data_IF_304019646329
#
_entry.id   IF_304019646329
#
_cell.length_a   1.000
_cell.length_b   1.000
_cell.length_c   1.000
_cell.angle_alpha   90.00
_cell.angle_beta   90.00
_cell.angle_gamma   90.00
#
_symmetry.space_group_name_H-M   'P 1'
#
loop_
_entity.id
_entity.type
_entity.pdbx_description
1 polymer ?
#
# COMPACT_ATOMS: atom_id res chain seq x y z
N UNK A 1 23.62 -13.76 10.31
CA UNK A 1 23.21 -14.69 9.09
C UNK A 1 23.59 -14.08 7.58
N UNK A 2 23.65 -15.54 6.60
CA UNK A 2 24.16 -15.73 5.50
C UNK A 2 22.39 -15.69 4.79
N UNK A 3 22.39 -15.10 3.60
CA UNK A 3 21.58 -15.86 2.57
C UNK A 3 22.35 -15.98 0.97
N UNK A 4 22.09 -17.74 1.19
CA UNK A 4 22.68 -17.77 -0.37
C UNK A 4 22.38 -18.18 -1.53
N UNK A 5 22.98 -17.84 -2.66
CA UNK A 5 22.56 -18.28 -3.43
C UNK A 5 21.03 -17.14 -3.84
N UNK A 6 21.16 -15.83 -3.86
CA UNK A 6 19.96 -15.48 -3.99
C UNK A 6 20.07 -14.65 -5.24
N UNK A 7 18.63 -14.52 -6.24
CA UNK A 7 18.49 -13.97 -7.19
C UNK A 7 18.27 -12.24 -6.96
N UNK A 8 19.04 -11.73 -6.90
CA UNK A 8 18.81 -10.02 -6.47
C UNK A 8 18.32 -9.27 -7.75
N UNK A 9 16.68 -9.17 -7.51
CA UNK A 9 16.31 -7.99 -8.81
C UNK A 9 17.05 -6.78 -9.23
N UNK A 10 17.39 -6.77 -10.38
CA UNK A 10 18.02 -5.73 -11.59
C UNK A 10 19.64 -6.38 -11.30
N UNK A 11 19.85 -7.44 -11.34
CA UNK A 11 21.30 -7.77 -11.09
C UNK A 11 21.48 -9.02 -11.85
N UNK A 12 22.43 -9.38 -12.45
CA UNK A 12 22.67 -10.69 -13.41
C UNK A 12 23.45 -11.32 -12.44
N UNK A 13 23.06 -12.96 -12.60
CA UNK A 13 23.97 -14.09 -11.10
C UNK A 13 23.50 -14.39 -10.02
N UNK A 14 23.92 -14.89 -9.01
CA UNK A 14 23.61 -15.16 -7.77
C UNK A 14 24.55 -14.22 -7.00
N UNK A 15 23.75 -14.22 -5.80
CA UNK A 15 24.50 -12.92 -4.88
C UNK A 15 24.62 -14.17 -3.35
N UNK A 16 25.38 -13.78 -2.41
CA UNK A 16 25.00 -14.38 -1.27
C UNK A 16 24.88 -12.69 -0.41
N UNK A 17 24.54 -12.76 0.79
CA UNK A 17 23.70 -11.88 1.71
C UNK A 17 24.07 -11.75 2.87
N UNK A 18 25.06 -11.27 3.20
CA UNK A 18 25.75 -10.96 4.73
C UNK A 18 24.69 -9.76 5.65
N UNK A 19 23.90 -10.59 6.57
CA UNK A 19 23.39 -9.62 7.56
C UNK A 19 23.79 -9.77 8.95
N UNK A 20 24.30 -8.58 9.30
CA UNK A 20 24.58 -8.33 11.26
C UNK A 20 23.83 -7.58 11.90
N UNK A 21 22.88 -7.84 12.95
CA UNK A 21 22.01 -7.29 13.62
C UNK A 21 20.79 -7.46 12.58
N UNK A 22 20.64 -5.96 12.38
CA UNK A 22 19.68 -5.39 11.72
C UNK A 22 19.71 -4.44 9.73
N UNK A 23 21.09 -4.73 10.13
CA UNK A 23 21.65 -4.32 8.49
C UNK A 23 22.95 -5.46 7.48
N UNK A 24 22.58 -5.19 6.75
CA UNK A 24 23.52 -5.91 4.92
C UNK A 24 24.95 -5.11 5.53
N UNK A 25 25.58 -6.26 5.59
CA UNK A 25 27.17 -5.51 5.32
C UNK A 25 27.92 -5.89 5.08
N UNK A 26 27.33 -7.07 3.62
CA UNK A 26 28.24 -7.67 2.49
C UNK A 26 26.90 -8.36 1.65
N UNK A 27 27.57 -7.87 0.01
CA UNK A 27 26.63 -8.59 -0.82
C UNK A 27 27.50 -8.98 -1.84
N UNK A 28 27.88 -9.91 -2.23
CA UNK A 28 28.96 -10.45 -3.06
C UNK A 28 28.32 -11.47 -3.71
N UNK A 29 28.87 -12.25 -4.99
CA UNK A 29 28.66 -13.27 -5.57
C UNK A 29 28.70 -14.66 -4.63
N UNK A 30 30.15 -14.69 -4.06
CA UNK A 30 30.13 -15.82 -3.02
C UNK A 30 30.99 -14.83 -1.13
N UNK A 31 30.51 -15.37 -0.67
CA UNK A 31 30.76 -15.00 1.12
C UNK A 31 30.80 -16.31 1.82
N UNK A 32 32.59 -16.33 2.29
CA UNK A 32 32.52 -17.51 3.03
C UNK A 32 31.78 -17.63 4.24
N UNK A 33 31.44 -18.83 4.67
CA UNK A 33 30.48 -19.32 6.37
C UNK A 33 32.35 -19.17 6.93
N UNK A 34 31.71 -18.75 8.15
CA UNK A 34 32.65 -19.04 9.07
C UNK A 34 32.49 -19.58 9.93
N UNK A 35 31.32 -20.75 9.92
CA UNK A 35 31.01 -21.75 10.72
C UNK A 35 29.58 -21.30 12.06
N UNK A 36 29.88 -20.14 12.00
CA UNK A 36 29.00 -19.31 13.22
C UNK A 36 27.80 -18.42 12.90
N UNK A 37 27.96 -18.34 11.73
CA UNK A 37 26.65 -17.82 10.55
C UNK A 37 25.47 -18.97 10.68
N UNK A 38 24.46 -18.17 10.52
CA UNK A 38 22.88 -19.27 10.63
C UNK A 38 22.82 -19.14 8.90
N UNK A 39 22.98 -20.05 8.35
CA UNK A 39 23.04 -20.09 6.84
C UNK A 39 21.34 -20.51 6.08
N UNK A 40 20.87 -19.86 5.30
CA UNK A 40 19.89 -19.81 4.35
C UNK A 40 20.09 -19.94 3.08
N UNK A 41 20.09 -21.23 2.34
CA UNK A 41 20.43 -21.02 0.87
C UNK A 41 19.11 -21.22 0.01
N UNK A 42 18.83 -20.14 -0.21
CA UNK A 42 17.74 -20.07 -1.19
C UNK A 42 17.08 -20.50 -2.68
N UNK A 43 18.78 -21.07 -3.00
CA UNK A 43 18.54 -21.80 -4.40
C UNK A 43 18.06 -21.90 -5.47
N UNK A 44 18.27 -19.88 -5.60
CA UNK A 44 18.46 -19.16 -7.18
C UNK A 44 17.12 -18.22 -6.79
N UNK A 45 16.40 -18.65 -5.65
CA UNK A 45 15.11 -17.83 -5.56
C UNK A 45 15.86 -16.04 -5.48
N UNK A 46 14.06 -15.23 -5.92
CA UNK A 46 14.33 -14.22 -6.30
C UNK A 46 14.66 -13.49 -4.83
N UNK A 47 15.22 -12.77 -4.51
CA UNK A 47 15.25 -12.05 -3.17
C UNK A 47 15.19 -10.05 -3.35
N UNK A 48 14.17 -9.48 -2.60
CA UNK A 48 13.72 -8.31 -2.87
C UNK A 48 13.24 -7.59 -1.34
N UNK A 49 13.36 -6.38 -1.28
CA UNK A 49 13.41 -5.44 0.09
C UNK A 49 11.29 -6.23 0.50
N UNK A 50 11.25 -6.23 1.36
CA UNK A 50 9.92 -6.15 2.14
C UNK A 50 9.28 -5.14 1.17
N UNK A 51 8.09 -5.86 0.97
CA UNK A 51 6.30 -4.61 0.47
C UNK A 51 6.44 -3.32 1.55
N UNK A 52 5.86 -2.59 0.54
CA UNK A 52 5.39 -0.99 1.52
C UNK A 52 4.15 -1.25 0.96
N UNK A 53 2.96 -0.95 2.49
CA UNK A 53 1.65 -0.95 1.46
C UNK A 53 1.19 1.01 2.07
N UNK A 54 1.11 1.85 1.13
CA UNK A 54 0.67 2.78 1.16
C UNK A 54 -0.56 3.26 1.66
N UNK A 55 -1.09 2.68 1.48
CA UNK A 55 -2.59 3.26 1.66
C UNK A 55 -3.62 2.04 2.36
N UNK A 56 -3.97 1.57 3.38
CA UNK A 56 -4.58 0.44 4.29
C UNK A 56 -5.75 1.05 5.42
N UNK A 57 -6.71 0.61 5.75
CA UNK A 57 -7.44 0.93 6.98
C UNK A 57 -7.56 -0.36 8.08
N UNK A 58 -6.39 -0.34 8.45
CA UNK A 58 -6.17 -1.44 9.70
C UNK A 58 -7.59 -0.95 10.64
N UNK A 59 -8.50 -0.34 10.74
CA UNK A 59 -9.62 0.20 11.77
C UNK A 59 -10.80 -0.69 11.03
N UNK A 60 -10.86 -0.76 10.21
CA UNK A 60 -12.13 -1.27 9.75
C UNK A 60 -12.11 -2.77 9.16
N UNK A 61 -10.50 -2.96 9.24
CA UNK A 61 -10.23 -4.70 8.76
C UNK A 61 -10.84 -5.71 9.36
N UNK A 62 -11.49 -6.40 8.59
CA UNK A 62 -12.51 -7.96 9.02
C UNK A 62 -13.45 -7.50 9.54
N UNK A 63 -14.36 -6.70 9.33
CA UNK A 63 -15.37 -6.07 9.73
C UNK A 63 -16.63 -6.61 8.90
N UNK A 64 -16.34 -6.93 7.61
CA UNK A 64 -17.30 -7.75 6.92
C UNK A 64 -18.51 -8.50 7.54
N UNK A 65 -20.03 -8.23 7.53
CA UNK A 65 -20.98 -8.62 7.89
C UNK A 65 -20.85 -8.19 9.74
N UNK A 66 -20.11 -7.61 10.47
CA UNK A 66 -20.11 -7.72 11.91
C UNK A 66 -21.44 -6.54 11.82
N UNK A 67 -21.71 -5.90 10.81
CA UNK A 67 -23.62 -5.06 11.67
C UNK A 67 -24.56 -5.29 10.60
N UNK A 68 -24.07 -5.29 9.04
CA UNK A 68 -24.55 -6.11 7.60
C UNK A 68 -23.41 -6.41 6.38
N UNK A 69 -24.07 -6.74 5.50
CA UNK A 69 -23.17 -7.17 4.04
C UNK A 69 -23.63 -5.95 3.66
N UNK A 70 -22.71 -5.31 2.60
CA UNK A 70 -23.05 -4.59 1.46
C UNK A 70 -23.38 -4.81 0.38
N UNK A 71 -24.88 -4.54 0.17
CA UNK A 71 -25.98 -5.40 -0.73
C UNK A 71 -25.48 -5.08 -2.21
N UNK A 72 -25.51 -3.58 -2.29
CA UNK A 72 -25.27 -2.51 -3.84
C UNK A 72 -23.79 -3.00 -4.47
N UNK A 73 -22.81 -3.23 -3.33
CA UNK A 73 -21.33 -3.15 -3.50
C UNK A 73 -21.00 -1.56 -3.82
N UNK A 74 -21.68 -0.47 -3.53
CA UNK A 74 -21.63 0.81 -3.61
C UNK A 74 -20.58 1.55 -2.60
N UNK A 75 -19.97 2.20 -2.68
CA UNK A 75 -18.81 3.00 -1.76
C UNK A 75 -20.00 3.89 -0.18
N UNK A 76 -20.98 4.22 -1.10
CA UNK A 76 -22.01 4.67 0.15
C UNK A 76 -22.56 4.13 0.71
N UNK A 77 -23.03 2.82 0.69
CA UNK A 77 -23.42 1.82 1.47
C UNK A 77 -22.34 1.22 2.24
N UNK A 78 -21.09 0.93 1.64
CA UNK A 78 -20.38 0.62 2.60
C UNK A 78 -20.03 2.11 3.53
N UNK A 79 -20.00 3.59 3.37
CA UNK A 79 -19.74 4.44 4.55
C UNK A 79 -20.77 4.39 5.94
N UNK A 80 -22.39 3.90 4.76
CA UNK A 80 -23.30 3.71 5.69
C UNK A 80 -22.88 2.60 7.15
N UNK A 81 -22.61 1.00 6.30
CA UNK A 81 -22.79 0.22 6.99
C UNK A 81 -21.38 0.92 8.32
N UNK A 82 -20.08 1.16 7.87
CA UNK A 82 -19.23 1.58 8.60
C UNK A 82 -19.89 2.73 9.84
N UNK A 83 -20.43 3.67 9.56
CA UNK A 83 -21.22 4.65 10.33
C UNK A 83 -22.17 4.10 11.15
N UNK A 84 -22.96 2.83 11.41
CA UNK A 84 -23.69 2.24 12.32
C UNK A 84 -22.47 1.42 13.30
N UNK A 85 -21.49 0.74 12.46
CA UNK A 85 -20.41 -0.25 12.94
C UNK A 85 -19.86 0.23 14.14
N UNK A 86 -19.12 1.76 13.67
CA UNK A 86 -18.27 2.61 14.52
C UNK A 86 -18.51 3.01 15.65
N UNK A 87 -20.08 3.27 16.04
CA UNK A 87 -20.63 3.57 17.39
C UNK A 87 -20.76 2.29 18.43
N UNK A 88 -19.59 1.52 18.15
CA UNK A 88 -20.23 0.15 18.93
C UNK A 88 -18.15 -0.34 19.36
N UNK A 89 -17.31 -0.21 18.27
CA UNK A 89 -16.30 -0.26 18.37
C UNK A 89 -15.58 0.22 19.56
N UNK A 90 -14.78 -0.90 19.97
CA UNK A 90 -13.90 -0.87 21.51
C UNK A 90 -12.65 -0.97 20.92
N UNK A 91 -11.81 -0.73 21.89
CA UNK A 91 -10.37 -0.84 21.69
C UNK A 91 -9.50 -2.23 21.11
N UNK A 92 -10.40 -3.30 22.49
CA UNK A 92 -9.72 -4.08 22.11
C UNK A 92 -10.07 -5.06 20.73
N UNK A 93 -11.13 -4.63 20.44
CA UNK A 93 -11.78 -4.81 18.78
C UNK A 93 -11.03 -4.88 17.50
N UNK A 94 -10.82 -3.38 17.78
CA UNK A 94 -9.63 -3.11 16.73
C UNK A 94 -8.65 -3.71 16.55
N UNK A 95 -8.15 -3.51 17.91
CA UNK A 95 -6.30 -4.19 18.06
C UNK A 95 -6.54 -5.77 17.72
N UNK A 96 -7.90 -7.02 17.93
CA UNK A 96 -7.53 -8.01 17.58
C UNK A 96 -7.90 -8.16 16.08
N UNK A 97 -8.51 -7.30 15.44
CA UNK A 97 -8.70 -7.40 13.89
C UNK A 97 -7.44 -6.84 13.42
N UNK A 98 -6.50 -5.85 13.61
CA UNK A 98 -5.76 -5.05 13.29
C UNK A 98 -4.13 -6.17 13.49
N UNK A 99 -3.99 -7.05 14.90
CA UNK A 99 -3.42 -7.97 15.26
C UNK A 99 -3.25 -9.56 13.68
N UNK A 100 -4.75 -10.01 13.69
CA UNK A 100 -4.71 -10.76 12.44
C UNK A 100 -4.63 -10.24 11.07
N UNK A 101 -4.72 -9.10 11.11
CA UNK A 101 -4.44 -8.87 9.22
C UNK A 101 -3.26 -8.12 9.30
N UNK A 102 -2.36 -7.81 10.47
CA UNK A 102 -0.84 -7.54 10.17
C UNK A 102 -0.17 -8.74 10.22
N UNK A 103 -0.67 -10.09 10.87
CA UNK A 103 0.14 -10.89 10.48
C UNK A 103 -0.09 -11.88 9.13
N UNK A 104 -1.31 -11.90 8.70
CA UNK A 104 -1.56 -11.77 7.27
C UNK A 104 -0.55 -11.11 6.35
N UNK A 105 -0.47 -10.32 6.58
CA UNK A 105 0.15 -8.76 5.55
C UNK A 105 1.55 -9.40 5.81
N UNK A 106 2.24 -9.96 6.60
CA UNK A 106 3.52 -10.13 7.30
C UNK A 106 3.80 -11.08 6.42
N UNK A 107 3.30 -12.24 6.41
CA UNK A 107 3.30 -13.40 5.87
C UNK A 107 3.02 -13.21 3.89
N UNK A 108 2.47 -12.01 3.69
CA UNK A 108 2.42 -12.10 2.15
C UNK A 108 4.00 -11.29 2.28
N UNK A 109 4.39 -10.88 2.95
CA UNK A 109 5.70 -9.79 2.61
C UNK A 109 5.61 -8.41 2.89
N UNK A 110 4.64 -8.07 3.59
CA UNK A 110 4.60 -6.57 3.53
C UNK A 110 5.53 -6.44 5.33
N UNK A 111 5.66 -5.42 5.14
CA UNK A 111 6.43 -4.74 6.48
C UNK A 111 6.47 -3.03 7.11
N UNK A 112 6.20 -2.99 6.19
CA UNK A 112 5.96 -1.43 6.20
C UNK A 112 4.14 -1.50 5.78
N UNK A 113 3.67 -0.05 6.28
CA UNK A 113 1.73 -0.14 6.11
C UNK A 113 1.87 1.89 6.51
N UNK A 114 0.90 2.04 5.26
CA UNK A 114 0.94 3.53 6.01
C UNK A 114 -0.66 3.14 6.10
N UNK A 115 -1.50 3.48 7.16
CA UNK A 115 -2.28 3.10 7.82
C UNK A 115 -3.74 4.58 8.03
N UNK A 116 -5.22 4.38 7.70
CA UNK A 116 -6.00 5.70 8.04
C UNK A 116 -6.31 5.03 9.34
N UNK A 117 -6.52 6.15 10.42
CA UNK A 117 -7.75 5.71 11.30
C UNK A 117 -8.91 6.47 11.33
N UNK A 118 -10.01 6.36 11.40
CA UNK A 118 -11.04 7.02 11.37
C UNK A 118 -11.37 8.15 12.84
N UNK A 119 -11.02 9.42 12.56
CA UNK A 119 -10.78 10.56 13.10
C UNK A 119 -12.43 11.26 14.07
N UNK A 120 -13.55 10.91 13.12
CA UNK A 120 -14.99 11.65 13.14
C UNK A 120 -15.61 11.06 14.18
N UNK A 121 -15.39 9.48 14.88
CA UNK A 121 -15.43 9.33 16.27
C UNK A 121 -15.36 10.24 17.55
N UNK A 122 -15.85 10.48 18.16
CA UNK A 122 -15.83 11.58 19.75
C UNK A 122 -14.73 11.13 20.36
N UNK A 123 -14.73 9.43 20.61
CA UNK A 123 -13.67 9.03 21.16
C UNK A 123 -11.96 8.64 20.90
N UNK A 124 -12.72 8.93 19.88
CA UNK A 124 -10.94 8.26 19.02
C UNK A 124 -10.37 7.10 19.54
N UNK A 125 -11.22 6.55 19.53
CA UNK A 125 -11.22 4.54 19.72
C UNK A 125 -10.35 4.12 18.65
N UNK A 126 -10.37 4.30 17.24
CA UNK A 126 -10.08 3.31 16.54
C UNK A 126 -8.24 4.21 15.82
N UNK A 127 -8.16 5.73 16.28
CA UNK A 127 -6.84 6.00 16.45
C UNK A 127 -5.87 5.30 18.08
N UNK A 128 -6.67 5.53 19.06
CA UNK A 128 -6.22 5.00 20.23
C UNK A 128 -5.41 3.20 20.13
N UNK A 129 -6.49 2.31 18.98
CA UNK A 129 -6.69 1.41 19.10
C UNK A 129 -5.22 0.71 18.56
N UNK A 130 -4.91 1.97 17.39
CA UNK A 130 -3.94 1.63 16.34
C UNK A 130 -2.40 2.36 16.90
N UNK A 131 -2.29 3.45 17.74
CA UNK A 131 -1.21 3.75 18.53
C UNK A 131 -0.70 2.71 19.35
N UNK A 132 -1.71 1.93 19.56
CA UNK A 132 -1.68 0.71 20.81
C UNK A 132 -1.01 -0.31 19.59
N UNK A 133 -1.69 -1.05 18.50
CA UNK A 133 -1.02 -1.84 17.60
C UNK A 133 0.47 -1.08 17.16
N UNK A 134 0.69 0.23 16.96
CA UNK A 134 2.19 0.58 16.15
C UNK A 134 3.14 -0.33 17.73
N UNK A 135 2.43 0.45 18.72
CA UNK A 135 3.40 0.22 19.75
C UNK A 135 3.81 -1.90 20.05
N UNK A 136 2.87 -2.43 19.24
CA UNK A 136 2.90 -3.83 20.32
C UNK A 136 3.44 -4.18 18.73
N UNK A 137 3.43 -3.67 17.77
CA UNK A 137 3.84 -4.32 16.42
C UNK A 137 5.27 -4.16 15.69
N UNK A 138 5.85 -3.28 16.64
CA UNK A 138 7.30 -2.48 16.26
C UNK A 138 8.03 -3.30 15.39
N UNK A 139 8.65 -4.03 16.16
CA UNK A 139 9.48 -5.38 15.73
C UNK A 139 9.31 -6.16 14.60
N UNK A 140 7.72 -6.31 14.01
CA UNK A 140 7.73 -6.86 12.78
C UNK A 140 7.12 -5.56 11.51
N UNK A 141 6.37 -4.95 12.06
CA UNK A 141 5.61 -3.94 10.81
C UNK A 141 6.11 -2.54 11.59
N UNK A 142 6.65 -1.89 10.62
CA UNK A 142 6.63 0.19 10.79
C UNK A 142 5.32 0.58 10.04
N UNK A 143 4.35 0.82 11.21
CA UNK A 143 3.36 1.68 10.47
C UNK A 143 3.31 3.02 11.04
N UNK A 144 2.54 3.87 9.90
CA UNK A 144 2.46 5.22 10.39
C UNK A 144 0.55 4.88 10.17
N UNK A 145 0.43 6.07 11.37
CA UNK A 145 -1.00 6.16 11.01
C UNK A 145 -1.23 8.08 10.85
N UNK A 146 -2.17 7.71 9.49
CA UNK A 146 -2.85 9.17 8.72
C UNK A 146 -3.94 9.34 9.76
N UNK A 147 -4.55 10.74 10.52
CA UNK A 147 -5.70 10.94 10.83
C UNK A 147 -6.79 11.12 10.13
N UNK A 148 -7.66 10.41 9.92
CA UNK A 148 -8.34 10.47 8.16
C UNK A 148 -9.91 10.70 9.09
N UNK A 149 -10.35 11.86 8.45
CA UNK A 149 -11.96 12.41 8.81
C UNK A 149 -12.34 11.60 7.96
N UNK A 150 -12.61 10.58 8.09
CA UNK A 150 -13.73 9.99 7.46
C UNK A 150 -14.87 10.20 6.67
N UNK A 151 -15.76 11.12 7.35
CA UNK A 151 -16.82 11.98 7.37
C UNK A 151 -16.88 13.27 6.67
N UNK A 152 -15.53 13.65 6.66
CA UNK A 152 -15.50 15.08 6.18
C UNK A 152 -14.97 16.08 7.26
N UNK A 153 -14.34 17.22 7.07
CA UNK A 153 -13.56 17.94 8.27
C UNK A 153 -14.55 19.23 8.54
N UNK A 154 -15.61 19.61 7.35
CA UNK A 154 -16.23 20.54 7.76
C UNK A 154 -18.00 20.09 7.66
N UNK A 155 -18.18 19.03 7.60
CA UNK A 155 -19.49 18.41 7.49
C UNK A 155 -20.39 18.63 9.37
N UNK A 156 -19.45 18.16 9.95
CA UNK A 156 -19.72 18.29 11.42
C UNK A 156 -18.65 19.32 12.05
N UNK A 157 -19.45 19.72 13.35
CA UNK A 157 -18.61 21.37 13.97
C UNK A 157 -17.25 20.61 14.59
N UNK A 158 -17.17 19.50 14.95
CA UNK A 158 -16.53 19.01 15.66
C UNK A 158 -15.68 18.48 14.91
N UNK A 159 -15.63 18.03 13.67
CA UNK A 159 -14.61 16.92 13.04
C UNK A 159 -12.89 18.02 12.98
N UNK A 160 -13.32 18.99 13.03
CA UNK A 160 -11.51 19.86 13.05
C UNK A 160 -11.10 19.47 14.46
N UNK A 161 -11.42 19.83 15.29
CA UNK A 161 -10.68 19.95 16.55
C UNK A 161 -10.62 18.25 16.82
N UNK A 162 -11.18 17.87 16.33
CA UNK A 162 -10.94 16.01 16.60
C UNK A 162 -9.72 15.45 15.87
N UNK A 163 -9.47 16.60 14.53
CA UNK A 163 -8.43 16.45 13.77
C UNK A 163 -7.19 17.01 14.44
N UNK A 164 -7.62 17.78 14.75
CA UNK A 164 -6.25 18.45 15.57
C UNK A 164 -5.83 17.78 17.11
N UNK A 165 -6.50 16.88 17.66
CA UNK A 165 -6.50 16.30 18.93
C UNK A 165 -5.68 14.68 18.64
N UNK A 166 -6.36 14.39 17.30
CA UNK A 166 -5.86 13.46 16.73
C UNK A 166 -3.83 13.55 16.53
N UNK A 167 -3.69 14.48 16.02
CA UNK A 167 -2.58 14.90 15.78
C UNK A 167 -1.53 15.16 17.23
N UNK A 168 -1.95 15.75 18.26
CA UNK A 168 -1.71 15.75 19.69
C UNK A 168 -1.63 14.29 20.53
N UNK A 169 -2.29 13.54 20.14
CA UNK A 169 -2.14 11.97 20.33
C UNK A 169 -1.09 10.89 19.66
N UNK A 170 -0.84 11.45 18.65
CA UNK A 170 0.98 11.09 18.31
C UNK A 170 0.30 10.40 16.63
N UNK A 171 -0.99 10.77 16.42
CA UNK A 171 -0.39 10.81 14.33
C UNK A 171 0.62 11.06 13.97
N UNK A 172 0.82 10.14 12.69
CA UNK A 172 2.04 10.28 11.92
C UNK A 172 1.55 11.54 10.97
N UNK A 173 0.38 11.24 10.18
CA UNK A 173 -0.26 12.63 9.14
C UNK A 173 -1.18 12.78 8.93
N UNK A 174 -1.69 14.16 8.57
CA UNK A 174 -2.79 14.35 8.58
C UNK A 174 -3.70 13.69 7.21
N UNK A 175 -4.94 13.66 7.54
CA UNK A 175 -5.99 13.39 6.37
C UNK A 175 -6.44 14.34 6.20
N UNK A 176 -7.31 13.94 4.76
CA UNK A 176 -8.31 14.49 3.95
C UNK A 176 -9.28 13.78 3.10
N UNK A 177 -10.19 14.38 3.07
CA UNK A 177 -11.50 13.38 1.54
C UNK A 177 -12.40 15.09 1.41
N UNK A 178 -11.55 15.85 0.44
CA UNK A 178 -12.08 16.85 0.31
C UNK A 178 -13.37 16.90 -0.98
N UNK A 179 -13.52 15.61 -1.96
CA UNK A 179 -14.95 15.41 -2.35
C UNK A 179 -15.77 14.83 -1.45
N UNK A 180 -15.75 14.30 -0.56
CA UNK A 180 -16.79 13.92 0.36
C UNK A 180 -17.70 16.03 1.57
N UNK A 181 -17.02 16.38 1.28
CA UNK A 181 -17.73 17.56 1.58
C UNK A 181 -19.01 18.08 1.06
N UNK A 182 -19.97 19.12 1.73
CA UNK A 182 -21.02 19.07 0.86
C UNK A 182 -21.16 19.90 -0.16
N UNK A 183 -20.34 20.74 -0.40
CA UNK A 183 -19.50 22.10 -1.49
C UNK A 183 -18.57 21.51 -2.02
N UNK A 184 -18.38 22.01 -3.53
CA UNK A 184 -16.88 22.18 -3.83
C UNK A 184 -15.84 23.29 -2.84
N UNK A 185 -16.31 24.22 -2.20
CA UNK A 185 -16.03 25.18 -1.54
C UNK A 185 -15.88 25.23 -0.10
N UNK A 186 -16.44 24.23 0.39
CA UNK A 186 -15.87 23.52 1.47
C UNK A 186 -14.90 22.49 1.58
N UNK A 187 -14.78 21.81 0.16
CA UNK A 187 -13.70 20.64 -0.21
C UNK A 187 -12.56 21.59 -0.66
N UNK A 188 -12.39 22.88 -0.58
CA UNK A 188 -11.19 23.62 -1.25
C UNK A 188 -10.78 23.97 0.43
N UNK A 189 -11.79 24.37 1.14
CA UNK A 189 -11.54 24.87 2.89
C UNK A 189 -10.85 23.80 3.27
N UNK A 190 -11.28 22.51 2.92
CA UNK A 190 -10.96 21.20 3.90
C UNK A 190 -9.53 21.16 3.77
N UNK A 191 -8.71 21.42 2.52
CA UNK A 191 -7.64 21.30 1.89
C UNK A 191 -6.97 21.96 3.29
N UNK A 192 -7.50 23.73 2.85
CA UNK A 192 -6.81 24.10 3.36
C UNK A 192 -6.05 24.44 4.67
N UNK A 193 -7.21 23.71 5.43
CA UNK A 193 -7.31 23.24 7.23
C UNK A 193 -6.47 22.53 7.28
N UNK A 194 -6.60 21.40 6.33
CA UNK A 194 -5.26 19.99 6.84
C UNK A 194 -4.19 20.42 6.28
N UNK A 195 -3.87 21.43 5.45
CA UNK A 195 -2.30 21.96 5.50
C UNK A 195 -1.74 23.04 6.77
N UNK A 196 -3.14 23.75 6.86
CA UNK A 196 -3.01 24.51 8.25
C UNK A 196 -2.03 23.15 9.80
N UNK A 197 -3.11 22.64 10.08
CA UNK A 197 -2.87 21.39 11.03
C UNK A 197 -1.55 20.86 10.97
N UNK A 198 -1.10 20.33 9.06
CA UNK A 198 -0.20 19.58 9.01
C UNK A 198 1.30 20.80 9.40
N UNK A 199 1.11 22.08 9.19
CA UNK A 199 2.19 22.75 9.31
C UNK A 199 2.36 23.20 10.71
N UNK A 200 1.49 23.28 11.69
CA UNK A 200 1.23 23.44 12.79
C UNK A 200 2.03 22.30 13.74
N UNK A 201 2.12 20.73 13.49
CA UNK A 201 2.40 19.44 13.63
C UNK A 201 3.77 19.34 13.25
N UNK A 202 3.87 19.83 12.18
CA UNK A 202 5.50 19.56 11.11
C UNK A 202 5.08 18.12 10.72
N UNK A 203 3.57 17.32 10.22
CA UNK A 203 3.54 16.39 9.65
C UNK A 203 3.55 16.37 8.20
N UNK A 204 3.40 15.26 7.35
CA UNK A 204 2.84 14.90 6.28
C UNK A 204 1.39 14.65 6.18
N UNK A 205 0.60 14.73 4.43
CA UNK A 205 -0.39 14.91 4.43
C UNK A 205 -0.37 13.81 3.29
N UNK A 206 -1.61 13.03 4.08
CA UNK A 206 -2.09 11.65 2.98
C UNK A 206 -3.72 11.59 2.96
N UNK A 207 -4.33 12.34 1.97
CA UNK A 207 -5.51 12.10 1.34
C UNK A 207 -6.57 11.44 0.70
N UNK A 208 -7.61 10.99 1.00
CA UNK A 208 -8.28 10.12 0.09
C UNK A 208 -8.36 11.55 -1.26
N UNK A 209 -8.40 11.51 -2.49
CA UNK A 209 -8.56 12.70 -3.17
C UNK A 209 -9.39 11.77 -4.16
N UNK A 210 -10.06 12.78 -4.59
CA UNK A 210 -11.01 12.42 -5.94
C UNK A 210 -11.18 11.24 -6.04
N UNK A 211 -11.94 10.35 -4.94
CA UNK A 211 -11.83 9.51 -5.18
C UNK A 211 -13.85 9.22 -5.44
N UNK A 212 -13.96 9.08 -6.93
CA UNK A 212 -15.34 9.13 -7.67
C UNK A 212 -14.83 8.73 -9.40
N UNK A 213 -15.96 9.00 -10.04
CA UNK A 213 -16.02 8.48 -11.16
C UNK A 213 -16.82 10.22 -11.51
N UNK A 214 -16.97 11.48 -11.06
CA UNK A 214 -17.09 12.36 -11.82
C UNK A 214 -15.79 13.28 -12.34
N UNK A 215 -15.77 13.56 -13.14
CA UNK A 215 -14.78 14.33 -13.76
C UNK A 215 -14.99 16.06 -13.41
N UNK A 216 -15.76 15.97 -13.03
CA UNK A 216 -15.72 17.68 -12.03
C UNK A 216 -15.25 18.04 -10.57
N UNK A 217 -15.06 16.48 -10.40
CA UNK A 217 -13.87 16.40 -8.82
C UNK A 217 -12.73 16.48 -9.53
N UNK A 218 -12.02 17.72 -8.79
CA UNK A 218 -10.67 18.11 -9.21
C UNK A 218 -9.85 18.78 -8.14
N UNK A 219 -9.95 18.20 -7.14
CA UNK A 219 -9.67 18.39 -5.83
C UNK A 219 -7.75 17.99 -5.90
N UNK A 220 -7.76 17.60 -6.78
CA UNK A 220 -5.77 17.19 -6.98
C UNK A 220 -5.21 18.11 -7.31
N UNK A 221 -6.17 19.25 -8.08
CA UNK A 221 -5.50 20.31 -8.64
C UNK A 221 -4.96 21.25 -7.60
N UNK A 222 -5.76 21.30 -6.81
CA UNK A 222 -6.16 22.25 -5.30
C UNK A 222 -4.94 22.22 -4.31
N UNK A 223 -5.26 20.48 -4.17
CA UNK A 223 -4.00 19.98 -2.87
C UNK A 223 -2.45 20.48 -3.80
N UNK A 224 -2.47 19.80 -5.26
CA UNK A 224 -0.65 20.14 -5.86
C UNK A 224 -0.88 21.95 -6.12
N UNK A 225 -1.68 22.48 -6.57
CA UNK A 225 -1.60 24.13 -6.00
C UNK A 225 -0.95 24.24 -4.51
N UNK A 226 -1.53 24.00 -3.82
CA UNK A 226 -1.60 24.56 -2.19
C UNK A 226 -0.09 23.84 -1.74
N UNK A 227 -0.25 22.60 -2.08
CA UNK A 227 1.81 22.39 -1.84
C UNK A 227 2.68 22.80 -2.57
N UNK A 228 2.72 23.33 -3.75
CA UNK A 228 3.51 24.21 -4.74
C UNK A 228 3.61 25.82 -3.65
N UNK A 229 2.36 26.41 -3.41
CA UNK A 229 1.99 27.62 -2.55
C UNK A 229 2.98 27.36 -1.19
N UNK A 230 2.66 26.51 -0.22
CA UNK A 230 3.35 26.09 0.64
C UNK A 230 4.58 25.80 0.94
N UNK A 231 5.35 25.21 -0.24
CA UNK A 231 6.45 24.70 0.12
C UNK A 231 6.68 23.35 0.83
N UNK A 232 5.70 22.35 0.62
CA UNK A 232 5.58 21.07 0.63
C UNK A 232 5.84 20.08 -0.12
N UNK A 233 6.56 20.27 -1.04
CA UNK A 233 7.07 19.58 -2.00
C UNK A 233 7.33 17.80 -1.07
N UNK A 234 7.16 16.84 -1.68
CA UNK A 234 7.82 15.40 -1.02
C UNK A 234 6.98 15.35 -0.35
N UNK A 235 6.09 15.78 0.52
CA UNK A 235 5.16 15.72 1.62
C UNK A 235 3.43 15.08 1.65
N UNK A 236 3.15 14.92 0.85
CA UNK A 236 2.16 15.40 0.29
C UNK A 236 1.61 13.85 -0.66
N UNK A 237 0.82 13.18 -0.07
CA UNK A 237 0.58 12.10 -0.92
C UNK A 237 -1.39 11.70 -1.06
N UNK A 238 -1.68 11.61 -2.53
CA UNK A 238 -3.33 11.62 -2.70
C UNK A 238 -3.77 10.14 -3.19
N UNK A 239 -4.25 9.85 -2.08
CA UNK A 239 -5.16 8.12 -2.57
C UNK A 239 -5.84 8.63 -3.21
N UNK A 240 -6.09 7.72 -4.17
CA UNK A 240 -7.06 6.83 -5.13
C UNK A 240 -7.23 7.49 -6.14
N UNK A 241 -7.67 9.41 -6.49
CA UNK A 241 -7.65 10.14 -7.42
C UNK A 241 -8.30 9.41 -8.82
N UNK A 242 -9.32 8.65 -8.58
CA UNK A 242 -9.83 7.52 -9.90
C UNK A 242 -10.77 8.45 -10.78
N UNK A 243 -11.01 10.21 -10.36
CA UNK A 243 -12.06 11.71 -11.30
C UNK A 243 -10.62 11.18 -12.63
N UNK A 244 -9.44 10.49 -12.62
CA UNK A 244 -8.69 10.66 -13.53
C UNK A 244 -8.66 10.29 -14.49
N UNK A 245 -9.32 9.45 -14.59
CA UNK A 245 -9.96 8.31 -15.54
C UNK A 245 -10.56 9.27 -16.42
N UNK A 246 -11.77 9.99 -15.93
CA UNK A 246 -12.75 10.52 -16.70
C UNK A 246 -12.47 11.84 -16.89
N UNK A 247 -11.29 12.11 -17.25
CA UNK A 247 -10.41 13.54 -17.60
C UNK A 247 -10.27 13.62 -18.75
N UNK A 248 -10.21 14.99 -19.43
CA UNK A 248 -10.30 14.38 -20.71
C UNK A 248 -8.42 14.81 -20.87
N UNK A 249 -8.09 14.41 -21.83
CA UNK A 249 -6.66 14.49 -22.31
C UNK A 249 -5.78 16.25 -22.27
N UNK A 250 -6.33 16.87 -22.35
CA UNK A 250 -5.94 18.51 -22.57
C UNK A 250 -6.05 18.96 -20.87
N UNK A 251 -6.81 18.36 -20.06
CA UNK A 251 -6.33 18.75 -18.48
C UNK A 251 -5.37 17.93 -17.79
N UNK A 252 -5.51 16.51 -18.11
CA UNK A 252 -4.36 15.34 -17.51
C UNK A 252 -3.54 16.08 -17.70
N UNK A 253 -2.65 16.39 -19.30
CA UNK A 253 -1.43 17.01 -19.36
C UNK A 253 -1.00 17.78 -18.47
N UNK A 254 -1.64 19.31 -18.27
CA UNK A 254 -1.87 20.49 -17.37
C UNK A 254 -1.55 19.71 -16.22
N UNK A 255 -2.31 18.59 -15.55
CA UNK A 255 -2.01 18.49 -14.16
C UNK A 255 -1.04 17.51 -13.93
N UNK A 256 -0.39 17.04 -14.94
CA UNK A 256 1.29 16.19 -14.82
C UNK A 256 1.81 16.76 -14.64
N UNK A 257 1.97 17.95 -15.46
CA UNK A 257 3.31 19.50 -15.04
C UNK A 257 2.99 19.92 -13.38
N UNK A 258 1.83 20.36 -13.09
CA UNK A 258 1.66 20.15 -11.51
C UNK A 258 2.07 19.70 -10.73
N UNK A 259 1.56 18.38 -11.04
CA UNK A 259 1.98 17.35 -9.81
C UNK A 259 3.21 16.79 -9.95
N UNK A 260 4.02 17.03 -11.00
CA UNK A 260 5.83 16.91 -10.87
C UNK A 260 6.14 17.87 -10.07
N UNK A 261 5.70 18.99 -10.39
CA UNK A 261 6.59 20.48 -9.84
C UNK A 261 6.23 20.68 -8.17
N UNK A 262 4.34 19.92 -7.72
CA UNK A 262 4.58 19.49 -6.54
C UNK A 262 5.15 18.47 -5.98
N UNK A 263 5.69 17.78 -6.89
CA UNK A 263 6.21 16.21 -5.83
C UNK A 263 5.48 15.43 -5.12
N UNK A 264 3.90 15.72 -5.63
CA UNK A 264 2.86 14.26 -5.12
C UNK A 264 3.24 13.05 -5.41
N UNK A 265 2.98 12.40 -4.52
CA UNK A 265 3.22 10.67 -4.86
C UNK A 265 1.45 10.58 -4.66
N UNK A 266 1.23 9.75 -6.20
CA UNK A 266 -0.23 9.02 -6.03
C UNK A 266 -0.65 7.64 -5.67
N UNK A 267 -1.26 7.55 -5.13
CA UNK A 267 -1.11 5.80 -4.26
C UNK A 267 -2.79 5.75 -4.96
N UNK A 268 -2.80 4.89 -6.02
CA UNK A 268 -3.97 4.01 -6.43
C UNK A 268 -4.17 2.93 -5.67
N UNK A 269 -4.99 2.09 -5.49
CA UNK A 269 -5.98 1.33 -4.91
C UNK A 269 -6.25 0.47 -5.76
N UNK A 270 -5.87 -0.54 -6.61
CA UNK A 270 -6.43 -1.20 -7.48
C UNK A 270 -7.42 -2.22 -7.39
N UNK A 271 -7.26 -3.04 -6.48
CA UNK A 271 -8.51 -3.85 -6.05
C UNK A 271 -9.60 -3.52 -5.20
N UNK A 272 -9.58 -2.29 -4.74
CA UNK A 272 -10.73 -0.95 -4.61
C UNK A 272 -11.44 -0.33 -5.65
N UNK A 273 -10.72 0.69 -6.10
CA UNK A 273 -10.69 1.13 -7.03
C UNK A 273 -11.81 0.26 -8.76
N UNK A 274 -11.02 -0.24 -9.07
CA UNK A 274 -12.25 -1.11 -10.15
C UNK A 274 -13.30 -1.82 -9.73
N UNK A 275 -13.84 -2.13 -8.47
CA UNK A 275 -14.85 -2.28 -7.62
C UNK A 275 -15.88 -1.20 -7.69
N UNK A 276 -15.29 -0.03 -6.77
CA UNK A 276 -16.07 0.65 -6.12
C UNK A 276 -16.81 2.12 -7.89
N UNK A 277 -15.47 2.12 -8.40
CA UNK A 277 -16.13 3.09 -9.24
C UNK A 277 -17.22 2.30 -10.93
N UNK A 278 -17.04 3.07 -11.60
CA UNK A 278 -18.08 2.67 -12.83
C UNK A 278 -19.26 1.99 -12.67
N UNK A 279 -19.82 2.41 -11.14
CA UNK A 279 -21.08 1.56 -10.87
C UNK A 279 -22.31 2.59 -11.91
N UNK A 280 -22.44 3.52 -11.89
CA UNK A 280 -23.61 4.40 -12.66
C UNK A 280 -23.07 4.05 -14.26
N UNK A 281 -21.92 3.85 -14.56
CA UNK A 281 -21.80 3.30 -16.44
C UNK A 281 -22.95 2.19 -16.69
N UNK A 282 -23.17 2.84 -17.54
CA UNK A 282 -24.24 1.18 -18.86
C UNK A 282 -22.80 0.91 -19.54
N UNK A 283 -22.79 0.55 -20.61
CA UNK A 283 -21.81 -0.38 -20.99
C UNK A 283 -21.34 0.68 -22.89
N UNK A 284 -19.99 1.12 -22.50
CA UNK A 284 -19.05 0.00 -22.12
C UNK A 284 -18.71 0.53 -20.56
N UNK A 285 -18.17 -0.11 -19.71
CA UNK A 285 -17.65 0.54 -18.20
C UNK A 285 -16.70 1.17 -18.21
N UNK A 286 -16.14 2.10 -17.74
CA UNK A 286 -15.02 2.56 -17.61
C UNK A 286 -13.96 1.94 -16.56
N UNK A 287 -12.86 1.86 -16.81
CA UNK A 287 -12.05 0.47 -15.64
C UNK A 287 -11.77 1.23 -14.08
N UNK A 288 -12.07 2.15 -13.76
CA UNK A 288 -12.23 2.68 -11.95
C UNK A 288 -10.88 2.99 -12.01
N UNK A 289 -9.78 3.11 -12.78
CA UNK A 289 -8.68 3.43 -12.18
C UNK A 289 -8.32 4.87 -12.36
N UNK A 290 -6.99 5.16 -11.79
CA UNK A 290 -6.82 6.22 -11.81
C UNK A 290 -5.45 5.96 -13.37
N UNK A 291 -4.88 6.94 -13.90
CA UNK A 291 -3.74 7.06 -15.30
C UNK A 291 -2.37 6.62 -14.71
N UNK A 292 -2.31 5.80 -13.95
CA UNK A 292 -1.01 4.86 -13.88
C UNK A 292 -0.08 5.21 -14.49
N UNK A 293 -0.08 4.48 -15.49
CA UNK A 293 1.30 4.40 -17.23
C UNK A 293 1.47 6.19 -17.14
N UNK A 294 0.32 6.57 -17.12
CA UNK A 294 0.61 8.14 -17.70
C UNK A 294 1.87 9.06 -16.87
N UNK A 295 0.55 8.83 -15.10
CA UNK A 295 1.41 9.45 -14.53
C UNK A 295 3.07 9.22 -13.95
N UNK A 296 3.55 7.43 -14.61
CA UNK A 296 4.75 7.19 -14.23
C UNK A 296 5.71 8.03 -15.55
N UNK A 297 5.07 7.98 -17.18
CA UNK A 297 5.23 8.21 -18.16
C UNK A 297 5.70 9.86 -17.76
N UNK A 298 5.11 10.82 -17.11
CA UNK A 298 5.41 12.09 -16.60
C UNK A 298 6.15 12.23 -15.73
N UNK A 299 6.91 11.22 -14.67
CA UNK A 299 8.13 10.83 -14.14
C UNK A 299 7.09 11.30 -12.66
N UNK A 300 5.83 11.24 -12.86
CA UNK A 300 5.19 11.16 -11.32
C UNK A 300 5.76 10.06 -10.23
N UNK A 301 5.73 10.48 -9.41
CA UNK A 301 5.59 9.03 -8.25
C UNK A 301 4.53 8.25 -8.23
N UNK A 302 4.62 6.98 -8.59
CA UNK A 302 3.25 5.88 -7.80
C UNK A 302 3.57 5.31 -7.11
N UNK A 303 2.70 5.05 -5.98
CA UNK A 303 2.80 3.33 -5.38
C UNK A 303 1.55 3.37 -5.09
N UNK A 304 1.40 1.82 -4.69
CA UNK A 304 -0.17 1.37 -4.54
C UNK A 304 -0.62 0.65 -3.34
N UNK A 305 -1.26 0.87 -2.57
CA UNK A 305 -2.17 0.65 -1.41
C UNK A 305 -3.04 -0.58 -1.68
N UNK A 306 -3.42 -1.58 -0.81
CA UNK A 306 -4.26 -2.66 -0.60
C UNK A 306 -5.64 -1.59 -0.27
N UNK A 307 -5.94 -0.74 0.28
CA UNK A 307 -6.84 -0.05 0.81
C UNK A 307 -7.37 -1.12 1.96
N UNK A 308 -8.13 -2.01 1.58
CA UNK A 308 -9.32 -2.91 2.52
C UNK A 308 -8.76 -4.35 2.46
N UNK A 309 -9.39 -5.34 3.84
CA UNK A 309 -9.50 -6.62 3.80
C UNK A 309 -10.54 -7.21 4.23
N UNK A 310 -11.57 -7.54 3.68
CA UNK A 310 -12.86 -8.41 4.50
C UNK A 310 -13.79 -7.38 5.21
N UNK A 311 -13.98 -5.73 4.70
CA UNK A 311 -15.12 -4.86 5.39
C UNK A 311 -16.17 -4.11 4.36
N UNK A 312 -16.66 -3.28 4.92
CA UNK A 312 -17.74 -2.85 4.31
C UNK A 312 -17.54 -2.43 2.76
N UNK A 313 -16.65 -1.77 1.92
CA UNK A 313 -16.21 -1.62 1.02
C UNK A 313 -15.25 -2.91 -0.01
N UNK A 314 -14.72 -3.74 0.58
CA UNK A 314 -14.13 -4.61 -0.28
C UNK A 314 -14.51 -6.36 0.58
N UNK A 315 -15.16 -7.05 0.04
CA UNK A 315 -15.42 -8.31 0.83
C UNK A 315 -14.23 -9.18 0.82
N UNK A 316 -13.54 -9.11 -0.74
CA UNK A 316 -12.41 -9.88 -0.48
C UNK A 316 -11.32 -9.16 0.51
N UNK A 317 -10.06 -9.50 -0.57
CA UNK A 317 -8.27 -9.09 -0.28
C UNK A 317 -8.06 -9.83 1.02
N UNK A 318 -6.54 -10.09 1.16
CA UNK A 318 -5.79 -11.19 1.95
C UNK A 318 -4.66 -10.18 2.31
N UNK A 319 -4.31 -8.92 1.94
CA UNK A 319 -3.25 -8.23 2.51
C UNK A 319 -2.01 -8.13 1.95
N UNK A 320 -2.22 -9.21 0.73
CA UNK A 320 -0.70 -9.18 -0.55
C UNK A 320 -0.78 -8.11 -1.11
N UNK A 321 0.19 -7.86 -1.29
CA UNK A 321 0.59 -6.71 -2.63
C UNK A 321 1.16 -6.88 -3.25
N UNK A 322 1.61 -8.43 -3.74
CA UNK A 322 1.70 -8.85 -5.23
C UNK A 322 -0.03 -8.88 -5.77
N UNK A 323 -0.65 -9.48 -5.12
CA UNK A 323 -2.15 -9.23 -5.52
C UNK A 323 -2.75 -8.06 -6.04
N UNK A 324 -2.44 -6.78 -5.24
CA UNK A 324 -2.37 -5.33 -5.78
C UNK A 324 -1.32 -5.17 -6.91
N UNK A 325 -0.55 -5.11 -7.24
CA UNK A 325 0.68 -4.99 -8.36
C UNK A 325 -0.14 -5.83 -9.41
N UNK A 326 -0.61 -7.62 -9.38
CA UNK A 326 -1.11 -8.14 -10.54
C UNK A 326 -2.11 -7.06 -10.68
N UNK A 327 -3.55 -6.51 -10.28
CA UNK A 327 -4.39 -6.15 -10.79
C UNK A 327 -3.86 -4.31 -11.36
N UNK A 328 -3.03 -4.19 -10.84
CA UNK A 328 -2.45 -2.81 -11.15
C UNK A 328 -2.11 -2.84 -12.78
N UNK A 329 -1.39 -3.71 -12.91
CA UNK A 329 -0.51 -4.18 -14.21
C UNK A 329 -1.45 -4.33 -15.25
N UNK A 330 -2.80 -5.15 -15.03
CA UNK A 330 -3.66 -5.94 -16.12
C UNK A 330 -4.59 -4.20 -16.35
N UNK A 331 -5.09 -3.41 -15.34
CA UNK A 331 -6.19 -2.83 -15.41
C UNK A 331 -5.05 -1.37 -16.06
N UNK A 332 -3.88 -1.17 -16.01
CA UNK A 332 -3.21 0.01 -16.65
C UNK A 332 -2.75 -0.35 -17.97
N UNK A 333 -2.71 -1.57 -18.26
CA UNK A 333 -2.19 -1.89 -19.59
C UNK A 333 -0.76 -2.35 -19.41
N UNK A 334 0.08 -2.64 -18.15
CA UNK A 334 1.39 -2.64 -18.13
C UNK A 334 2.10 -3.81 -18.64
N UNK A 335 1.48 -4.41 -19.60
CA UNK A 335 2.10 -5.65 -19.95
C UNK A 335 3.31 -5.94 -20.77
N UNK A 336 3.56 -4.90 -21.17
CA UNK A 336 5.35 -4.79 -21.23
C UNK A 336 6.32 -5.87 -21.07
N UNK A 337 7.40 -6.19 -21.25
CA UNK A 337 7.95 -7.05 -20.32
C UNK A 337 8.65 -6.03 -19.55
N UNK A 338 9.68 -4.52 -19.98
CA UNK A 338 10.07 -3.52 -19.00
C UNK A 338 9.11 -3.08 -17.95
N UNK A 339 8.16 -3.05 -18.65
CA UNK A 339 6.68 -2.46 -17.92
C UNK A 339 6.48 -3.27 -16.66
N UNK A 340 6.41 -4.89 -16.85
CA UNK A 340 6.01 -5.50 -15.85
C UNK A 340 7.44 -5.68 -14.48
N UNK A 341 8.60 -5.40 -15.20
CA UNK A 341 9.63 -5.53 -14.13
C UNK A 341 9.47 -4.53 -13.39
N UNK A 342 9.43 -3.40 -13.78
CA UNK A 342 9.52 -1.75 -13.33
C UNK A 342 8.36 -2.00 -12.46
N UNK A 343 7.43 -2.40 -12.53
CA UNK A 343 6.29 -2.06 -11.41
C UNK A 343 6.33 -2.98 -10.04
N UNK A 344 7.28 -3.57 -9.86
CA UNK A 344 7.50 -3.77 -8.33
C UNK A 344 7.70 -2.73 -8.01
N UNK A 345 8.33 -1.74 -8.29
CA UNK A 345 8.71 -0.54 -7.28
C UNK A 345 7.37 -0.09 -7.36
N UNK A 346 6.17 -0.04 -7.92
CA UNK A 346 5.43 0.83 -7.11
C UNK A 346 4.91 -0.24 -5.78
N UNK A 347 5.78 -1.52 -5.52
CA UNK A 347 5.31 -2.01 -3.96
C UNK A 347 6.58 -1.56 -2.99
N UNK A 348 7.52 -0.93 -3.79
CA UNK A 348 8.78 -0.95 -3.37
C UNK A 348 9.57 0.37 -3.30
N UNK A 349 9.94 0.41 -4.20
CA UNK A 349 11.28 1.77 -4.57
C UNK A 349 10.36 3.26 -4.34
N UNK A 350 9.67 2.94 -5.27
CA UNK A 350 8.45 4.06 -5.01
C UNK A 350 7.87 4.54 -3.63
N UNK A 351 7.14 3.55 -3.27
CA UNK A 351 6.58 3.65 -2.06
C UNK A 351 8.23 4.20 -0.33
N UNK A 352 8.98 3.33 -0.74
CA UNK A 352 10.15 4.17 -0.51
C UNK A 352 10.50 5.94 -0.01
N UNK A 353 10.56 5.97 -1.94
CA UNK A 353 10.55 7.15 -1.81
C UNK A 353 9.32 8.08 -1.07
N UNK A 354 8.38 7.94 -1.25
CA UNK A 354 7.38 8.17 -0.73
C UNK A 354 6.98 8.16 0.83
N UNK A 355 8.00 7.77 1.46
CA UNK A 355 8.32 7.80 2.85
C UNK A 355 9.42 8.59 3.33
N UNK A 356 10.58 8.82 2.32
CA UNK A 356 11.56 9.36 2.25
C UNK A 356 12.91 8.43 2.90
N UNK A 357 12.66 7.13 2.87
CA UNK A 357 13.55 6.14 3.41
C UNK A 357 14.68 5.43 2.27
N UNK A 358 14.67 5.85 1.18
CA UNK A 358 15.51 5.27 0.25
C UNK A 358 16.78 5.21 0.42
N UNK A 359 17.28 6.12 1.45
CA UNK A 359 19.08 5.43 1.94
C UNK A 359 19.13 4.41 3.01
N UNK A 360 17.50 4.05 3.60
CA UNK A 360 17.64 2.67 4.11
C UNK A 360 17.24 1.63 3.45
N UNK A 361 16.50 1.51 2.37
CA UNK A 361 15.55 0.38 1.73
C UNK A 361 16.52 -0.07 0.34
N UNK A 362 16.64 -1.59 0.21
CA UNK A 362 17.10 -2.11 -0.80
C UNK A 362 17.84 -3.26 -0.36
N UNK A 363 18.88 -3.58 -1.03
CA UNK A 363 19.26 -5.31 -0.72
C UNK A 363 21.07 -4.58 -1.43
N UNK A 364 21.36 -4.09 -0.41
CA UNK A 364 22.62 -3.45 -0.65
C UNK A 364 23.27 -3.12 0.70
N UNK A 365 24.67 -3.20 0.62
CA UNK A 365 25.15 -2.74 1.91
C UNK A 365 24.93 -1.55 2.40
N UNK A 366 24.52 -1.75 3.84
CA UNK A 366 24.73 -0.23 4.80
C UNK A 366 22.93 -0.23 4.92
N UNK A 367 22.04 -0.98 4.14
CA UNK A 367 20.62 -0.96 3.79
C UNK A 367 20.14 -1.54 5.23
N UNK A 368 18.62 -1.72 5.79
CA UNK A 368 17.65 -2.37 6.28
C UNK A 368 17.84 -4.07 6.16
N UNK A 369 17.80 -4.62 6.49
CA UNK A 369 17.86 -6.12 6.36
C UNK A 369 16.37 -6.57 6.39
N UNK A 370 15.07 -5.63 5.64
CA UNK A 370 14.07 -6.11 5.35
C UNK A 370 13.75 -6.48 4.40
N UNK A 371 14.19 -7.61 3.91
CA UNK A 371 14.11 -8.75 3.01
C UNK A 371 12.77 -9.52 2.34
N UNK A 372 12.58 -10.13 1.73
CA UNK A 372 11.58 -11.14 0.86
C UNK A 372 12.17 -12.27 0.19
N UNK A 373 12.20 -13.30 0.67
CA UNK A 373 12.57 -14.66 -0.41
C UNK A 373 11.08 -15.13 -1.15
N UNK A 374 11.35 -14.70 -2.18
CA UNK A 374 9.85 -15.18 -2.90
C UNK A 374 10.23 -16.74 -3.80
N UNK A 375 8.67 -17.47 -3.35
CA UNK A 375 9.33 -18.73 -4.25
C UNK A 375 9.22 -18.61 -5.54
N UNK A 376 9.75 -17.87 -6.10
CA UNK A 376 10.09 -17.94 -7.60
C UNK A 376 11.04 -16.98 -8.31
N UNK A 377 11.52 -17.41 -9.03
CA UNK A 377 13.16 -17.43 -9.58
C UNK A 377 13.22 -16.07 -10.74
N UNK A 378 12.19 -15.69 -10.84
CA UNK A 378 12.12 -14.25 -11.53
C UNK A 378 10.81 -13.23 -10.84
N UNK A 379 10.74 -12.03 -11.48
CA UNK A 379 9.54 -11.17 -11.15
C UNK A 379 8.47 -11.90 -12.00
N UNK A 380 8.30 -12.76 -13.21
CA UNK A 380 7.24 -12.47 -13.87
C UNK A 380 6.79 -13.97 -13.34
N UNK A 381 7.43 -14.99 -12.91
CA UNK A 381 6.96 -16.23 -12.02
C UNK A 381 6.39 -15.57 -11.10
N UNK A 382 6.86 -14.91 -9.91
CA UNK A 382 6.97 -14.59 -8.98
C UNK A 382 5.13 -13.52 -9.49
N UNK A 383 5.03 -12.74 -10.02
CA UNK A 383 3.81 -12.07 -10.26
C UNK A 383 2.48 -13.04 -11.20
N UNK A 384 2.80 -13.80 -11.85
CA UNK A 384 2.35 -14.99 -12.31
C UNK A 384 1.75 -15.89 -11.17
N UNK A 385 2.34 -16.35 -10.55
CA UNK A 385 1.87 -17.71 -9.44
C UNK A 385 1.43 -16.98 -7.98
N UNK A 386 1.55 -15.75 -7.91
CA UNK A 386 1.19 -14.90 -6.60
C UNK A 386 1.54 -16.35 -4.93
N UNK A 387 2.86 -16.93 -5.37
CA UNK A 387 2.76 -17.09 -4.39
C UNK A 387 3.27 -16.80 -2.93
N UNK A 388 2.91 -17.16 -1.94
CA UNK A 388 3.28 -16.22 -0.60
C UNK A 388 5.28 -16.95 -0.08
N UNK A 389 5.50 -15.63 -0.02
CA UNK A 389 7.27 -15.34 0.02
C UNK A 389 7.19 -16.49 1.06
N UNK A 390 8.74 -17.94 0.79
CA UNK A 390 9.39 -18.59 1.62
C UNK A 390 10.08 -18.02 2.68
N UNK A 391 10.20 -16.76 3.03
CA UNK A 391 11.08 -16.31 3.96
C UNK A 391 10.65 -15.04 4.08
N UNK A 392 9.78 -14.08 5.26
CA UNK A 392 10.18 -12.88 5.29
C UNK A 392 11.08 -12.52 6.58
N UNK A 393 12.33 -11.55 6.43
CA UNK A 393 12.97 -11.22 7.52
C UNK A 393 13.07 -9.53 7.61
N UNK A 394 12.36 -9.23 8.76
CA UNK A 394 12.88 -8.16 9.36
C UNK A 394 13.45 -7.62 10.61
N UNK A 395 14.25 -6.47 10.10
CA UNK A 395 15.57 -6.07 10.98
C UNK A 395 16.40 -7.43 11.25
N UNK A 396 16.52 -7.89 10.60
CA UNK A 396 17.50 -9.45 10.07
C UNK A 396 17.33 -10.62 10.63
N UNK A 397 15.80 -10.87 11.39
CA UNK A 397 15.43 -11.64 12.29
C UNK A 397 14.16 -12.34 10.79
N UNK A 398 14.08 -13.57 10.56
CA UNK A 398 12.90 -14.54 10.10
C UNK A 398 11.78 -13.44 10.92
N UNK A 399 10.89 -13.18 10.36
CA UNK A 399 9.45 -13.20 10.68
C UNK A 399 8.50 -13.90 10.51
N UNK A 400 8.43 -14.43 9.27
CA UNK A 400 7.61 -15.50 8.46
C UNK A 400 8.08 -16.31 7.66
N UNK A 401 8.08 -18.00 7.81
CA UNK A 401 8.65 -18.45 7.22
C UNK A 401 7.71 -19.41 6.52
N UNK A 402 7.76 -20.37 5.69
CA UNK A 402 6.68 -21.47 4.55
C UNK A 402 8.00 -22.34 4.02
N UNK A 403 7.19 -23.48 4.09
CA UNK A 403 7.77 -24.90 3.24
C UNK A 403 7.53 -24.67 1.62
N UNK A 404 8.27 -24.94 1.07
CA UNK A 404 8.05 -25.81 -0.44
C UNK A 404 7.01 -26.71 -0.59
N UNK A 405 6.07 -26.39 -1.18
CA UNK A 405 4.79 -26.88 -1.62
C UNK A 405 5.41 -27.87 -2.86
N UNK A 406 5.25 -29.04 -3.16
CA UNK A 406 5.08 -29.92 -4.03
C UNK A 406 4.04 -30.11 -4.55
N UNK A 407 4.03 -29.73 -5.83
CA UNK A 407 2.36 -30.36 -6.75
C UNK A 407 2.68 -31.20 -7.31
N UNK A 408 2.01 -32.55 -7.19
CA UNK A 408 2.74 -33.26 -8.44
C UNK A 408 0.76 -33.80 -9.39
N UNK A 409 1.74 -33.85 -10.54
CA UNK A 409 0.57 -34.05 -11.51
C UNK A 409 0.99 -35.42 -12.26
N UNK A 410 0.19 -36.21 -13.01
CA UNK A 410 0.18 -37.15 -13.39
C UNK A 410 0.99 -37.18 -14.80
N UNK A 411 1.97 -37.46 -15.56
CA UNK A 411 2.72 -36.90 -16.53
C UNK A 411 1.63 -37.84 -17.67
N UNK A 412 1.10 -37.95 -18.81
CA UNK A 412 0.41 -38.46 -19.75
C UNK A 412 1.56 -39.40 -20.45
N UNK A 413 2.41 -39.51 -20.55
CA UNK A 413 3.48 -39.93 -21.39
C UNK A 413 4.23 -41.11 -20.27
N UNK A 414 4.30 -40.94 -18.96
CA UNK A 414 4.77 -41.86 -18.44
C UNK A 414 3.42 -42.83 -16.83
N UNK A 415 2.64 -42.02 -17.15
CA UNK A 415 1.25 -42.19 -16.37
C UNK A 415 2.03 -42.72 -15.20
N UNK A 416 2.86 -41.29 -14.47
CA UNK A 416 3.05 -41.90 -12.98
C UNK A 416 2.57 -40.38 -12.75
N UNK A 417 2.90 -40.12 -11.32
CA UNK A 417 2.72 -38.60 -10.82
C UNK A 417 3.96 -37.78 -10.24
N UNK A 418 4.43 -37.15 -10.95
CA UNK A 418 5.79 -36.27 -11.07
C UNK A 418 5.64 -34.80 -10.57
N UNK A 419 6.38 -34.40 -10.20
CA UNK A 419 6.28 -33.11 -9.43
C UNK A 419 6.43 -31.70 -10.61
N UNK A 420 5.11 -31.31 -10.55
CA UNK A 420 5.34 -30.16 -11.44
C UNK A 420 6.64 -29.12 -11.54
N UNK A 421 7.26 -29.18 -12.82
CA UNK A 421 8.20 -28.27 -12.31
C UNK A 421 7.94 -26.87 -12.70
N UNK A 422 7.18 -25.57 -12.01
CA UNK A 422 6.62 -24.73 -12.94
C UNK A 422 7.58 -23.37 -13.30
N UNK A 423 8.83 -23.66 -13.24
CA UNK A 423 9.73 -22.90 -13.70
C UNK A 423 9.69 -22.95 -15.42
N UNK A 424 9.06 -21.49 -15.84
CA UNK A 424 8.90 -21.22 -17.14
C UNK A 424 10.53 -20.47 -17.84
N UNK A 425 10.72 -19.41 -17.30
CA UNK A 425 12.25 -18.98 -17.64
C UNK A 425 13.26 -19.40 -17.63
N UNK A 426 14.06 -19.76 -17.57
CA UNK A 426 15.23 -20.54 -17.46
C UNK A 426 16.30 -19.38 -17.89
#
# INVERSE_FOLDING_TARGET
MIIKRARIRGRDGFFDIKIDNDTIIEVAPHIADTGDDEVIDVDGRLVMPTFIDMHFHLDSVLTIGKSRFNQSGTLLEGIEIWSEYKKKLTTEDVVNRAKKALMLMVSYGTTRIRTHADVTEKNLTTLKALLEVKRLFKDLVDIQITAFPQDGILTEPENRELLEKAMELGADNVGMIPHLEYTREDGVKSIEIAFEIAKKYNRDIDGHVDETDDEQSRFLEVVAAKTIKERYMGRVTAGHTTAMHSYNDAYAEKLYRILKKAEITIVPNPLINIHLQGRYDRFPKRRGLTRIKELLMNGINVALGHDCIMDPWYPLGRGDMMQVLFMAVHVAQMMGYDELIKSFDLITLNAAKALRIESMYGVDRGKKADLVVLDAFNEIEALAYLKRPLFVIKNGRIVSEKNIEEVKVVDPLSRKLVVLDERVLK
#
